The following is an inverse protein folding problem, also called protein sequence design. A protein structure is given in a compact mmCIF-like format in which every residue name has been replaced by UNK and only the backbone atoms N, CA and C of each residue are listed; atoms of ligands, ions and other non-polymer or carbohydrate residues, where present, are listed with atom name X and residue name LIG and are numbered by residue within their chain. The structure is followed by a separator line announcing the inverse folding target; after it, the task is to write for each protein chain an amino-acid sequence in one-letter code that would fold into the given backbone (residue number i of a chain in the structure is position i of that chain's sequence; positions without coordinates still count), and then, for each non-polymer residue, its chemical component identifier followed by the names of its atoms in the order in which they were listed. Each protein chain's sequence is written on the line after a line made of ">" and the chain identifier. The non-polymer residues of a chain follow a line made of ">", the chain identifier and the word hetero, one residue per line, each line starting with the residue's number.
data_IF_400736201888
#
_entry.id   IF_400736201888
#
_cell.length_a   1.000
_cell.length_b   1.000
_cell.length_c   1.000
_cell.angle_alpha   90.00
_cell.angle_beta   90.00
_cell.angle_gamma   90.00
#
_symmetry.space_group_name_H-M   'P 1'
#
loop_
_entity.id
_entity.type
_entity.pdbx_description
1 polymer ?
#
# COMPACT_ATOMS: atom_id res chain seq x y z
N UNK A 1 -14.61 -10.89 14.17
CA UNK A 1 -15.21 -11.03 12.77
C UNK A 1 -16.13 -9.91 12.16
N UNK A 2 -15.33 -9.74 10.56
CA UNK A 2 -16.27 -8.22 10.44
C UNK A 2 -17.33 -8.87 9.63
N UNK A 3 -18.58 -8.18 9.98
CA UNK A 3 -20.10 -8.49 9.38
C UNK A 3 -20.00 -8.23 7.69
N UNK A 4 -21.16 -9.29 7.12
CA UNK A 4 -20.74 -9.28 6.13
C UNK A 4 -21.42 -7.79 5.60
N UNK A 5 -20.99 -7.50 4.45
CA UNK A 5 -21.81 -6.74 3.97
C UNK A 5 -22.69 -6.91 2.55
N UNK A 6 -24.15 -7.01 2.78
CA UNK A 6 -24.92 -7.59 1.64
C UNK A 6 -24.94 -6.18 0.36
N UNK A 7 -24.69 -6.40 -0.69
CA UNK A 7 -24.95 -5.99 -1.40
C UNK A 7 -25.51 -6.70 -2.66
N UNK A 8 -27.35 -6.14 -3.35
CA UNK A 8 -28.10 -6.81 -3.79
C UNK A 8 -27.63 -6.28 -5.45
N UNK A 9 -27.44 -7.12 -6.39
CA UNK A 9 -27.30 -6.89 -7.69
C UNK A 9 -27.36 -5.75 -8.53
N UNK A 10 -27.36 -4.36 -7.86
CA UNK A 10 -27.15 -3.27 -8.97
C UNK A 10 -25.75 -3.32 -9.90
N UNK A 11 -26.28 -3.17 -11.02
CA UNK A 11 -25.38 -2.90 -11.97
C UNK A 11 -24.71 -2.05 -11.99
N UNK A 12 -23.17 -1.99 -11.79
CA UNK A 12 -22.31 -1.00 -11.61
C UNK A 12 -22.00 -0.55 -13.06
N UNK A 13 -22.29 0.77 -13.60
CA UNK A 13 -22.40 1.68 -14.90
C UNK A 13 -20.27 1.06 -14.68
N UNK A 14 -19.77 0.41 -15.73
CA UNK A 14 -18.40 0.47 -16.10
C UNK A 14 -17.60 0.92 -14.79
N UNK A 15 -17.17 -0.10 -13.66
CA UNK A 15 -16.21 0.25 -12.29
C UNK A 15 -15.47 0.75 -13.14
N UNK A 16 -15.00 2.37 -12.38
CA UNK A 16 -14.24 3.54 -12.70
C UNK A 16 -12.91 2.50 -11.97
N UNK A 17 -12.06 2.36 -13.34
CA UNK A 17 -10.82 1.61 -12.04
C UNK A 17 -9.90 2.05 -11.32
N UNK A 18 -9.87 2.18 -9.83
CA UNK A 18 -9.54 2.53 -9.16
C UNK A 18 -8.02 2.79 -9.40
N UNK A 19 -6.67 3.16 -9.08
CA UNK A 19 -5.35 2.47 -9.33
C UNK A 19 -4.74 3.40 -8.43
N UNK A 20 -4.17 2.48 -7.41
CA UNK A 20 -3.31 3.05 -6.19
C UNK A 20 -2.19 2.47 -6.80
N UNK A 21 -0.83 3.48 -5.84
CA UNK A 21 0.65 3.21 -6.30
C UNK A 21 1.47 3.22 -4.96
N UNK A 22 1.92 2.08 -4.44
CA UNK A 22 2.77 2.61 -3.51
C UNK A 22 3.98 3.31 -3.81
N UNK A 23 4.38 4.03 -2.94
CA UNK A 23 5.54 5.12 -3.04
C UNK A 23 6.49 5.43 -1.83
N UNK A 24 7.89 5.18 -1.76
CA UNK A 24 8.44 5.31 -1.26
C UNK A 24 10.05 6.13 -1.65
N UNK A 25 10.74 6.60 -0.73
CA UNK A 25 11.65 7.92 -0.95
C UNK A 25 12.48 6.97 -2.25
N UNK A 26 12.64 5.84 -2.79
CA UNK A 26 13.60 5.22 -3.75
C UNK A 26 13.15 5.41 -5.31
N UNK A 27 14.60 5.30 -5.58
CA UNK A 27 14.33 5.37 -7.35
C UNK A 27 13.32 4.35 -8.25
N UNK A 28 13.52 3.00 -7.19
CA UNK A 28 12.06 1.97 -7.64
C UNK A 28 10.58 2.94 -7.87
N UNK A 29 10.41 3.58 -6.65
CA UNK A 29 8.82 3.70 -6.44
C UNK A 29 8.80 4.76 -7.54
N UNK A 30 9.77 5.43 -8.25
CA UNK A 30 9.50 6.67 -9.52
C UNK A 30 9.18 5.68 -10.91
N UNK A 31 9.92 4.51 -10.51
CA UNK A 31 9.66 4.02 -12.31
C UNK A 31 8.05 3.15 -11.92
N UNK A 32 7.61 2.98 -10.71
CA UNK A 32 6.49 2.65 -10.51
C UNK A 32 5.01 3.22 -11.17
N UNK A 33 5.79 4.36 -10.31
CA UNK A 33 4.49 5.45 -11.24
C UNK A 33 4.43 6.06 -12.30
N UNK A 34 5.54 5.87 -13.00
CA UNK A 34 6.20 6.31 -14.89
C UNK A 34 5.13 5.08 -15.23
N UNK A 35 5.00 3.54 -14.86
CA UNK A 35 5.16 2.90 -15.37
C UNK A 35 3.27 2.27 -15.61
N UNK A 36 2.99 2.57 -14.36
CA UNK A 36 1.19 2.67 -13.77
C UNK A 36 0.96 3.84 -15.06
N UNK A 37 1.10 4.98 -14.61
CA UNK A 37 0.62 6.26 -15.79
C UNK A 37 0.81 5.61 -17.37
N UNK A 38 1.63 4.95 -18.07
CA UNK A 38 2.10 4.73 -19.34
C UNK A 38 1.16 3.51 -19.55
N UNK A 39 0.67 2.25 -18.54
CA UNK A 39 0.09 1.33 -18.57
C UNK A 39 -0.95 0.74 -18.14
N UNK A 40 -1.78 1.91 -17.13
CA UNK A 40 -3.07 1.56 -16.60
C UNK A 40 -4.36 2.53 -15.94
N UNK A 41 -3.40 4.08 -16.96
CA UNK A 41 -4.36 5.39 -16.65
C UNK A 41 -4.65 5.74 -17.74
N UNK A 42 -5.70 5.60 -17.87
CA UNK A 42 -6.39 6.87 -19.35
C UNK A 42 -6.60 8.01 -18.95
N UNK A 43 -6.45 8.99 -20.34
CA UNK A 43 -6.57 10.57 -20.00
C UNK A 43 -8.28 10.42 -19.08
N UNK A 44 -7.91 11.41 -18.19
CA UNK A 44 -9.39 11.51 -17.14
C UNK A 44 -9.52 10.87 -15.51
N UNK A 45 -8.70 9.32 -15.79
CA UNK A 45 -8.23 8.83 -14.65
C UNK A 45 -7.71 9.53 -13.75
N UNK A 46 -7.97 8.85 -12.02
CA UNK A 46 -7.39 9.41 -11.11
C UNK A 46 -6.18 8.57 -10.87
N UNK A 47 -5.29 8.72 -10.30
CA UNK A 47 -4.29 7.83 -9.57
C UNK A 47 -3.81 8.39 -7.96
N UNK A 48 -4.22 6.95 -7.27
CA UNK A 48 -3.70 7.59 -5.78
C UNK A 48 -2.33 6.76 -5.62
N UNK A 49 -1.77 7.75 -4.85
CA UNK A 49 -0.49 7.91 -4.41
C UNK A 49 -0.45 7.68 -2.42
N UNK A 50 0.02 6.53 -2.65
CA UNK A 50 0.29 6.03 -0.75
C UNK A 50 1.41 5.93 -0.74
N UNK A 51 2.01 6.91 0.35
CA UNK A 51 3.20 6.75 0.93
C UNK A 51 3.18 6.29 2.31
N UNK A 52 3.71 4.64 2.88
CA UNK A 52 3.70 4.70 4.33
C UNK A 52 4.66 5.53 4.82
N UNK A 53 4.56 5.87 6.14
CA UNK A 53 5.74 6.30 7.30
C UNK A 53 5.52 5.45 8.13
N UNK A 54 6.74 4.71 8.10
CA UNK A 54 6.94 3.40 8.96
C UNK A 54 7.75 4.48 10.48
N UNK A 55 7.13 3.93 11.48
CA UNK A 55 7.54 4.93 12.63
C UNK A 55 8.19 3.27 13.35
N UNK A 56 9.37 3.78 13.15
CA UNK A 56 10.24 2.56 14.35
C UNK A 56 9.69 2.61 15.66
N UNK A 57 8.30 1.38 16.16
CA UNK A 57 8.10 1.29 17.21
C UNK A 57 9.26 0.96 18.08
N UNK A 58 9.83 1.74 19.18
CA UNK A 58 10.73 0.95 20.02
C UNK A 58 10.74 0.25 20.51
N UNK A 59 9.77 -0.69 20.64
CA UNK A 59 9.33 -1.53 21.46
C UNK A 59 9.64 -2.88 21.22
N UNK A 60 11.02 -3.53 21.51
CA UNK A 60 11.36 -5.00 22.55
C UNK A 60 11.55 -5.59 21.44
N UNK A 61 12.59 -5.32 20.87
CA UNK A 61 13.87 -7.02 21.25
C UNK A 61 14.15 -6.92 22.38
N UNK A 62 13.84 -7.81 23.58
CA UNK A 62 14.53 -8.30 24.59
C UNK A 62 16.52 -8.50 24.32
N UNK A 63 17.10 -7.75 24.93
CA UNK A 63 18.48 -7.66 24.56
C UNK A 63 18.52 -9.27 25.51
N UNK A 64 18.70 -10.11 24.58
CA UNK A 64 19.01 -11.47 25.37
C UNK A 64 20.23 -11.03 26.32
N UNK A 65 20.09 -11.74 27.52
CA UNK A 65 20.98 -11.81 28.44
C UNK A 65 22.13 -12.48 28.10
N UNK A 66 22.98 -12.18 27.64
CA UNK A 66 24.57 -13.12 27.53
C UNK A 66 25.03 -13.25 29.08
N UNK A 67 24.73 -14.45 28.89
CA UNK A 67 24.71 -15.73 30.02
C UNK A 67 26.81 -16.07 30.43
N UNK A 68 26.84 -14.88 30.95
CA UNK A 68 28.48 -14.74 31.52
C UNK A 68 28.99 -15.78 32.38
N UNK A 69 29.57 -17.10 31.68
CA UNK A 69 29.81 -18.34 32.54
C UNK A 69 30.98 -17.65 33.71
N UNK A 70 30.89 -17.81 34.80
CA UNK A 70 31.86 -17.73 35.97
C UNK A 70 32.80 -18.86 36.20
#
# INVERSE_FOLDING_TARGET
>A
MWPPTRNNGERTPMTNKLIAVAIDKDKPSQGALKWAVDNLLSRGQTVVLIHVKVKLSASSFPSSPSLAIQ
#
